data_IF_957695522989
#
_entry.id   IF_957695522989
#
_cell.length_a   1.000
_cell.length_b   1.000
_cell.length_c   1.000
_cell.angle_alpha   90.00
_cell.angle_beta   90.00
_cell.angle_gamma   90.00
#
_symmetry.space_group_name_H-M   'P 1'
#
loop_
_entity.id
_entity.type
_entity.pdbx_description
1 polymer ?
#
# COMPACT_ATOMS: atom_id res chain seq x y z
N UNK A 1 30.16 -22.63 37.29
CA UNK A 1 28.96 -21.86 37.46
C UNK A 1 27.74 -22.37 37.37
N UNK A 2 26.79 -22.33 38.24
CA UNK A 2 25.61 -23.69 38.43
C UNK A 2 24.65 -22.24 37.26
N UNK A 3 24.20 -22.92 35.99
CA UNK A 3 23.51 -22.27 35.67
C UNK A 3 21.94 -22.01 36.20
N UNK A 4 21.54 -20.68 36.60
CA UNK A 4 20.10 -20.92 37.43
C UNK A 4 19.13 -20.78 36.46
N UNK A 5 18.78 -22.15 35.88
CA UNK A 5 18.03 -22.12 34.72
C UNK A 5 16.32 -22.24 35.02
N UNK A 6 16.21 -22.43 36.28
CA UNK A 6 14.40 -21.98 36.51
C UNK A 6 14.57 -20.75 36.50
N UNK A 7 14.92 -19.48 36.56
CA UNK A 7 14.90 -17.96 36.04
C UNK A 7 14.81 -17.53 34.79
N UNK A 8 16.08 -18.48 34.29
CA UNK A 8 16.02 -17.97 32.58
C UNK A 8 14.78 -18.63 31.87
N UNK A 9 14.08 -20.04 32.58
CA UNK A 9 12.89 -20.59 31.49
C UNK A 9 11.89 -19.41 31.67
N UNK A 10 11.37 -18.95 33.07
CA UNK A 10 10.61 -18.15 33.52
C UNK A 10 10.49 -16.76 32.77
N UNK A 11 11.79 -16.12 32.43
CA UNK A 11 11.92 -15.51 31.32
C UNK A 11 11.53 -15.44 29.88
N UNK A 12 12.46 -16.37 29.26
CA UNK A 12 11.74 -17.18 28.32
C UNK A 12 10.54 -17.60 28.13
N UNK A 13 9.97 -18.25 29.10
CA UNK A 13 8.14 -18.49 29.19
C UNK A 13 7.53 -17.02 29.17
N UNK A 14 7.66 -15.92 29.82
CA UNK A 14 7.11 -15.03 29.58
C UNK A 14 6.96 -14.08 28.63
N UNK A 15 8.31 -13.93 27.91
CA UNK A 15 8.91 -12.99 26.77
C UNK A 15 8.28 -14.07 25.39
N UNK A 16 8.23 -15.13 25.53
CA UNK A 16 7.57 -16.14 24.42
C UNK A 16 6.25 -15.86 24.33
N UNK A 17 5.24 -15.74 26.07
CA UNK A 17 4.23 -15.25 25.72
C UNK A 17 3.62 -14.08 25.12
N UNK A 18 4.45 -13.58 25.92
CA UNK A 18 4.29 -11.88 24.93
C UNK A 18 3.97 -11.53 23.92
N UNK A 19 5.17 -12.16 23.00
CA UNK A 19 5.82 -12.27 22.11
C UNK A 19 4.08 -12.83 20.78
N UNK A 20 4.26 -14.25 21.40
CA UNK A 20 2.73 -14.68 21.46
C UNK A 20 1.51 -14.24 20.85
N UNK A 21 1.04 -13.42 22.42
CA UNK A 21 0.02 -12.57 22.50
C UNK A 21 0.28 -11.26 21.18
N UNK A 22 1.35 -10.36 21.13
CA UNK A 22 1.31 -9.82 20.36
C UNK A 22 1.07 -10.19 18.78
N UNK A 23 1.46 -11.14 18.31
CA UNK A 23 1.22 -11.56 17.17
C UNK A 23 0.31 -12.25 16.85
N UNK A 24 -0.28 -12.89 17.96
CA UNK A 24 -1.97 -13.29 17.33
C UNK A 24 -3.19 -11.94 17.42
N UNK A 25 -2.65 -10.98 18.22
CA UNK A 25 -3.27 -9.57 17.50
C UNK A 25 -3.40 -9.28 16.71
N UNK A 26 -2.21 -8.95 16.28
CA UNK A 26 -1.72 -8.46 14.65
C UNK A 26 -2.64 -9.26 13.95
N UNK A 27 -2.26 -10.84 13.86
CA UNK A 27 -2.85 -11.62 12.77
C UNK A 27 -4.57 -11.73 13.05
N UNK A 28 -5.09 -11.46 14.15
CA UNK A 28 -6.61 -11.63 14.28
C UNK A 28 -7.21 -9.84 13.49
N UNK A 29 -6.48 -9.00 14.01
CA UNK A 29 -6.87 -7.53 13.77
C UNK A 29 -6.60 -7.65 11.89
N UNK A 30 -5.71 -8.54 11.56
CA UNK A 30 -5.47 -8.22 9.99
C UNK A 30 -6.39 -9.46 9.50
N UNK A 31 -6.84 -10.59 10.07
CA UNK A 31 -7.91 -11.23 9.34
C UNK A 31 -9.52 -10.51 9.38
N UNK A 32 -9.77 -9.95 10.76
CA UNK A 32 -10.88 -8.89 10.44
C UNK A 32 -10.85 -8.17 9.43
N UNK A 33 -9.55 -7.21 8.89
CA UNK A 33 -9.18 -6.88 7.72
C UNK A 33 -9.58 -6.91 6.59
N UNK A 34 -8.70 -8.54 6.92
CA UNK A 34 -9.14 -9.05 5.32
C UNK A 34 -10.17 -9.76 4.87
N UNK A 35 -11.38 -9.75 5.44
CA UNK A 35 -12.50 -10.52 5.65
C UNK A 35 -13.25 -9.68 4.91
N UNK A 36 -13.06 -8.28 5.73
CA UNK A 36 -13.81 -7.35 4.91
C UNK A 36 -13.63 -6.10 3.94
N UNK A 37 -12.80 -6.91 3.15
CA UNK A 37 -12.09 -6.27 1.86
C UNK A 37 -12.93 -5.54 0.98
N UNK A 38 -13.75 -6.88 0.63
CA UNK A 38 -15.27 -6.40 -0.24
C UNK A 38 -15.57 -4.90 0.47
N UNK A 39 -15.92 -4.52 1.43
CA UNK A 39 -16.76 -3.29 2.34
C UNK A 39 -15.28 -2.23 1.71
N UNK A 40 -13.94 -2.28 1.62
CA UNK A 40 -13.30 -1.51 1.92
C UNK A 40 -11.74 -1.98 1.94
N UNK A 41 -10.95 -1.25 1.00
CA UNK A 41 -9.35 -1.63 1.06
C UNK A 41 -8.55 -1.39 2.59
N UNK A 42 -8.41 -2.39 3.27
CA UNK A 42 -7.59 -2.18 4.84
C UNK A 42 -6.04 -1.90 4.05
N UNK A 43 -5.06 -2.41 3.01
CA UNK A 43 -3.98 -1.96 2.31
C UNK A 43 -3.78 -0.91 2.16
N UNK A 44 -5.28 0.43 1.45
CA UNK A 44 -4.54 1.17 0.59
C UNK A 44 -6.05 2.13 0.69
N UNK A 45 -5.91 3.59 0.62
CA UNK A 45 -6.76 4.45 0.90
C UNK A 45 -6.63 5.56 -0.75
N UNK A 46 -7.92 4.55 -1.31
CA UNK A 46 -8.20 5.74 -2.82
C UNK A 46 -8.34 7.00 -2.28
N UNK A 47 -8.07 8.07 -3.20
CA UNK A 47 -7.92 9.14 -3.21
C UNK A 47 -8.25 9.86 -4.64
N UNK A 48 -8.98 10.71 -4.43
CA UNK A 48 -9.56 11.57 -5.86
C UNK A 48 -9.36 13.18 -5.82
N UNK A 49 -8.49 13.31 -6.60
CA UNK A 49 -8.66 15.64 -5.98
C UNK A 49 -8.60 15.92 -7.68
N UNK A 50 -9.31 17.02 -7.69
CA UNK A 50 -9.27 17.35 -9.26
C UNK A 50 -8.27 19.66 -9.27
N UNK A 51 -7.91 19.37 -9.97
CA UNK A 51 -6.90 20.43 -10.42
C UNK A 51 -7.45 21.40 -11.76
N UNK A 52 -7.48 22.34 -11.14
CA UNK A 52 -7.49 23.44 -12.86
C UNK A 52 -6.46 24.03 -12.98
N UNK A 53 -5.70 23.29 -14.28
CA UNK A 53 -4.26 24.01 -14.55
C UNK A 53 -4.50 25.32 -15.62
N UNK A 54 -5.95 25.18 -16.16
CA UNK A 54 -6.15 26.18 -17.34
C UNK A 54 -5.11 25.75 -18.66
N UNK A 55 -5.64 25.93 -19.68
CA UNK A 55 -5.28 25.27 -21.08
C UNK A 55 -3.81 25.03 -21.32
N UNK A 56 -3.96 23.60 -21.65
CA UNK A 56 -2.72 22.75 -21.97
C UNK A 56 -1.97 22.25 -23.04
N UNK A 57 -0.85 22.48 -23.30
CA UNK A 57 -0.56 22.25 -25.22
C UNK A 57 -1.58 20.82 -25.31
N UNK A 58 -1.57 20.55 -26.68
CA UNK A 58 -2.57 19.51 -27.41
C UNK A 58 -1.59 18.54 -28.06
N UNK A 59 -0.12 18.52 -27.61
CA UNK A 59 0.97 17.60 -28.06
C UNK A 59 1.01 16.58 -26.81
N UNK A 60 0.78 15.39 -26.97
CA UNK A 60 1.06 14.24 -25.43
C UNK A 60 1.92 14.60 -24.33
N UNK A 61 3.43 14.77 -25.05
CA UNK A 61 4.31 14.53 -24.26
C UNK A 61 4.34 16.02 -23.85
N UNK A 62 4.25 17.17 -24.96
CA UNK A 62 4.23 18.65 -23.97
C UNK A 62 3.42 18.41 -22.66
N UNK A 63 1.57 18.02 -23.23
CA UNK A 63 0.96 17.82 -22.25
C UNK A 63 1.41 17.45 -20.88
N UNK A 64 2.01 15.89 -21.19
CA UNK A 64 2.54 15.24 -19.77
C UNK A 64 3.62 16.24 -19.04
N UNK A 65 4.29 16.68 -19.85
CA UNK A 65 5.03 17.57 -19.19
C UNK A 65 4.99 18.38 -18.71
N UNK A 66 4.09 19.52 -18.69
CA UNK A 66 3.34 20.31 -18.69
C UNK A 66 2.20 20.04 -17.45
N UNK A 67 1.28 18.87 -16.98
CA UNK A 67 1.13 18.61 -16.13
C UNK A 67 1.69 17.86 -14.90
N UNK A 68 2.77 17.42 -15.36
CA UNK A 68 3.91 16.76 -14.14
C UNK A 68 4.36 18.07 -13.13
N UNK A 69 4.71 18.69 -14.06
CA UNK A 69 5.68 20.26 -14.04
C UNK A 69 4.07 21.13 -13.47
N UNK A 70 3.51 21.28 -13.53
CA UNK A 70 2.64 22.26 -12.96
C UNK A 70 2.30 21.68 -11.01
N UNK A 71 1.85 20.47 -10.99
CA UNK A 71 1.84 19.33 -9.84
C UNK A 71 2.29 19.13 -9.45
N UNK A 72 3.96 19.54 -9.64
CA UNK A 72 4.97 19.00 -8.71
C UNK A 72 5.32 17.26 -8.75
N UNK A 73 4.90 16.77 -9.58
CA UNK A 73 5.29 15.18 -10.09
C UNK A 73 6.35 15.16 -10.32
N UNK A 74 7.39 14.36 -9.54
CA UNK A 74 8.85 14.21 -9.94
C UNK A 74 8.92 12.78 -10.81
N UNK A 75 7.97 11.71 -10.03
CA UNK A 75 8.20 10.64 -11.12
C UNK A 75 7.43 10.72 -12.82
N UNK A 76 8.36 10.43 -13.33
CA UNK A 76 8.11 9.88 -14.80
C UNK A 76 6.84 9.25 -15.38
N UNK A 77 5.79 9.68 -16.59
CA UNK A 77 4.49 8.99 -16.76
C UNK A 77 4.94 7.53 -17.06
N UNK A 78 4.61 6.26 -16.70
CA UNK A 78 4.70 4.94 -17.47
C UNK A 78 3.94 4.96 -18.71
N UNK A 79 2.74 5.70 -18.93
CA UNK A 79 2.13 5.59 -20.02
C UNK A 79 1.00 7.22 -20.53
N UNK A 80 0.88 7.55 -21.86
CA UNK A 80 0.30 8.49 -22.09
C UNK A 80 -0.53 7.65 -23.25
N UNK A 81 -2.15 7.71 -22.78
CA UNK A 81 -2.70 7.46 -23.42
C UNK A 81 -3.97 8.53 -24.21
N UNK A 82 -4.40 8.72 -25.75
CA UNK A 82 -5.14 9.74 -25.91
C UNK A 82 -6.29 9.29 -26.55
N UNK A 83 -7.57 8.92 -25.19
CA UNK A 83 -8.94 8.76 -25.46
C UNK A 83 -9.87 9.50 -26.58
N UNK A 84 -9.66 10.55 -26.07
CA UNK A 84 -10.68 11.74 -27.67
C UNK A 84 -9.43 12.73 -27.18
N UNK A 85 -9.92 13.45 -28.20
CA UNK A 85 -9.68 15.16 -28.84
C UNK A 85 -9.32 16.11 -27.28
N UNK A 86 -10.45 15.67 -26.24
CA UNK A 86 -11.09 16.21 -24.92
C UNK A 86 -10.42 15.20 -23.90
N UNK A 87 -9.95 14.39 -24.22
CA UNK A 87 -9.31 13.47 -22.64
C UNK A 87 -8.01 13.05 -23.03
N UNK A 88 -7.04 13.09 -22.11
CA UNK A 88 -5.96 12.18 -21.97
C UNK A 88 -5.54 11.74 -21.00
N UNK A 89 -5.14 10.31 -20.77
CA UNK A 89 -4.87 9.47 -19.32
C UNK A 89 -2.91 9.76 -19.67
N UNK A 90 -2.92 9.84 -18.18
CA UNK A 90 -1.51 10.02 -17.57
C UNK A 90 -1.41 8.97 -16.85
N UNK A 91 -0.81 7.83 -16.74
CA UNK A 91 -0.79 6.83 -15.64
C UNK A 91 0.59 6.81 -14.96
N UNK A 92 0.35 6.57 -14.05
CA UNK A 92 1.65 6.42 -13.02
C UNK A 92 2.11 4.96 -12.39
N UNK A 93 3.14 4.74 -11.26
CA UNK A 93 3.40 3.33 -11.16
C UNK A 93 1.57 3.30 -9.49
N UNK A 94 0.94 4.44 -9.15
CA UNK A 94 0.42 4.18 -8.20
C UNK A 94 -1.27 5.50 -8.30
N UNK A 95 -1.25 5.80 -9.54
CA UNK A 95 -1.64 7.35 -9.60
C UNK A 95 -2.12 7.66 -11.19
N UNK A 96 -3.05 7.75 -11.48
CA UNK A 96 -3.96 8.13 -12.99
C UNK A 96 -4.65 9.81 -12.77
N UNK A 97 -3.94 9.85 -14.12
CA UNK A 97 -4.48 11.82 -14.35
C UNK A 97 -5.28 11.77 -15.49
N UNK A 98 -6.90 11.77 -15.52
CA UNK A 98 -7.21 12.27 -16.50
C UNK A 98 -7.33 13.80 -16.60
N UNK A 99 -6.91 14.07 -17.61
CA UNK A 99 -6.45 15.73 -18.45
C UNK A 99 -7.68 16.02 -19.68
N UNK A 100 -8.28 17.31 -19.44
CA UNK A 100 -8.76 17.68 -20.45
C UNK A 100 -7.56 18.50 -21.40
N UNK A 101 -7.19 18.98 -22.15
CA UNK A 101 -6.43 19.82 -22.83
C UNK A 101 -6.59 20.57 -22.72
N UNK A 102 -7.99 20.60 -23.11
CA UNK A 102 -8.57 22.72 -23.52
C UNK A 102 -9.44 23.51 -22.70
N UNK A 103 -9.51 22.81 -21.00
CA UNK A 103 -9.92 23.19 -20.41
C UNK A 103 -8.91 23.59 -19.35
N UNK A 104 -8.16 22.24 -19.30
CA UNK A 104 -7.10 22.28 -18.09
C UNK A 104 -7.72 21.52 -17.00
N UNK A 105 -9.01 20.85 -17.07
CA UNK A 105 -9.02 20.10 -15.82
C UNK A 105 -8.66 19.10 -16.15
N UNK A 106 -8.04 18.27 -14.54
CA UNK A 106 -7.07 16.95 -14.07
C UNK A 106 -7.86 16.23 -13.04
N UNK A 107 -8.30 15.60 -13.18
CA UNK A 107 -8.82 14.65 -12.17
C UNK A 107 -7.84 13.51 -11.86
N UNK A 108 -7.12 13.75 -10.90
CA UNK A 108 -5.81 13.40 -9.74
C UNK A 108 -6.55 12.26 -9.34
N UNK A 109 -6.35 10.57 -9.67
CA UNK A 109 -6.73 9.57 -8.79
C UNK A 109 -5.51 8.38 -8.66
N UNK A 110 -5.72 7.74 -7.15
CA UNK A 110 -4.10 7.53 -6.36
C UNK A 110 -4.86 6.69 -5.63
N UNK A 111 -3.64 5.71 -4.98
CA UNK A 111 -3.56 4.88 -3.89
C UNK A 111 -2.93 5.49 -2.93
N UNK A 112 -3.21 5.73 -1.30
CA UNK A 112 -2.03 5.91 -0.52
C UNK A 112 -2.17 4.51 0.55
N UNK A 113 -1.12 3.87 0.69
CA UNK A 113 -0.88 2.67 1.34
C UNK A 113 -1.11 3.00 2.38
N UNK A 114 -1.76 1.94 3.25
CA UNK A 114 -1.94 2.26 5.18
C UNK A 114 -0.65 1.49 5.95
N UNK A 115 0.31 2.21 5.98
CA UNK A 115 1.55 1.29 6.60
C UNK A 115 1.10 0.03 7.81
N UNK A 116 0.35 0.40 8.77
CA UNK A 116 0.59 -0.64 9.29
C UNK A 116 -0.51 -1.91 8.97
N UNK A 117 -1.38 -1.78 8.63
CA UNK A 117 -2.36 -2.60 8.15
C UNK A 117 -2.26 -3.18 6.88
N UNK A 118 -0.88 -2.49 5.94
CA UNK A 118 -1.04 -3.04 4.75
C UNK A 118 0.59 -3.84 5.22
N UNK A 119 0.89 -3.99 6.08
CA UNK A 119 2.22 -4.36 6.85
C UNK A 119 1.66 -5.48 7.20
N UNK A 120 0.69 -5.29 7.81
CA UNK A 120 -0.16 -6.96 8.73
C UNK A 120 -1.25 -7.74 7.35
N UNK A 121 -1.55 -7.41 6.63
CA UNK A 121 -1.66 -8.31 5.69
C UNK A 121 -0.80 -8.30 4.90
N UNK A 122 0.48 -8.14 4.50
CA UNK A 122 1.20 -8.52 3.82
C UNK A 122 1.76 -9.94 4.60
N UNK A 123 2.26 -9.95 5.40
CA UNK A 123 2.63 -10.65 6.55
C UNK A 123 1.46 -11.54 6.39
N UNK A 124 0.12 -11.50 6.54
CA UNK A 124 -1.00 -12.53 7.28
C UNK A 124 -1.20 -13.04 5.63
N UNK A 125 -1.23 -12.71 4.31
CA UNK A 125 -1.59 -13.34 3.67
C UNK A 125 -0.33 -13.73 2.81
N UNK A 126 1.06 -13.81 3.41
CA UNK A 126 1.90 -14.99 2.90
C UNK A 126 2.84 -14.15 2.07
N UNK A 127 2.97 -12.83 1.47
CA UNK A 127 3.32 -12.25 0.65
C UNK A 127 4.69 -12.14 0.32
N UNK A 128 4.75 -11.94 1.67
CA UNK A 128 6.70 -12.48 2.13
C UNK A 128 7.36 -13.39 1.97
N UNK A 129 8.08 -13.75 0.74
CA UNK A 129 8.40 -14.66 0.15
C UNK A 129 9.19 -15.31 0.71
N UNK A 130 9.69 -16.71 1.02
CA UNK A 130 9.93 -18.26 1.29
C UNK A 130 10.38 -18.41 2.71
N UNK A 131 11.08 -17.10 3.50
CA UNK A 131 11.00 -17.48 4.71
C UNK A 131 9.66 -17.39 6.14
N UNK A 132 9.18 -15.82 5.85
CA UNK A 132 7.94 -16.31 6.35
C UNK A 132 7.25 -17.00 6.59
N UNK A 133 6.78 -17.59 5.75
CA UNK A 133 5.85 -18.79 5.77
C UNK A 133 6.40 -20.08 6.72
N UNK A 134 7.96 -20.50 7.03
CA UNK A 134 8.15 -20.99 7.87
C UNK A 134 8.37 -20.64 9.04
N UNK A 135 8.19 -19.30 9.24
CA UNK A 135 7.98 -18.77 10.54
C UNK A 135 6.54 -18.59 10.96
N UNK A 136 5.91 -18.40 10.17
CA UNK A 136 4.07 -18.38 10.86
C UNK A 136 3.95 -19.90 10.65
N UNK A 137 4.01 -20.87 10.10
CA UNK A 137 4.02 -22.68 10.07
C UNK A 137 4.69 -22.86 11.40
N UNK A 138 5.72 -22.40 12.12
CA UNK A 138 6.72 -23.02 13.07
C UNK A 138 5.72 -22.47 14.71
N UNK A 139 5.34 -21.15 14.28
CA UNK A 139 4.36 -20.13 15.12
C UNK A 139 2.91 -20.64 15.30
N UNK A 140 2.11 -21.19 14.38
CA UNK A 140 0.77 -21.97 14.07
C UNK A 140 0.96 -23.19 15.03
N UNK A 141 2.30 -24.00 14.55
CA UNK A 141 2.10 -25.22 15.20
C UNK A 141 2.69 -25.57 16.76
N UNK A 142 3.27 -24.26 17.01
CA UNK A 142 3.49 -24.14 18.13
C UNK A 142 2.70 -23.42 19.50
N UNK A 143 1.67 -23.40 18.73
CA UNK A 143 -0.06 -23.18 19.20
C UNK A 143 -1.22 -24.50 19.72
N UNK A 144 -0.79 -25.08 19.04
CA UNK A 144 -0.80 -26.31 18.95
C UNK A 144 -0.96 -27.32 20.42
#
# INVERSE_FOLDING_TARGET
MKLAWRPTLRALHRDMGYTAVGLTLIYAASGLAVNHIGDWDPSFTSYETTHELGPLPKEDAALAAAVTQKLGIAEAPRDVYRASDTEVDITFDKRSLHVNPDTGHVQDEGQKPRFLLRLANWLHLNRGKKQWRYVADTYAAGLL
#
